data_IF_475456469325
#
_entry.id   IF_475456469325
#
_cell.length_a   1.000
_cell.length_b   1.000
_cell.length_c   1.000
_cell.angle_alpha   90.00
_cell.angle_beta   90.00
_cell.angle_gamma   90.00
#
_symmetry.space_group_name_H-M   'P 1'
#
loop_
_entity.id
_entity.type
_entity.pdbx_description
1 polymer ?
#
# COMPACT_ATOMS: atom_id res chain seq x y z
N UNK A 1 9.24 -1.65 16.76
CA UNK A 1 9.66 -0.52 15.83
C UNK A 1 8.57 -0.19 15.23
N UNK A 2 8.98 0.71 14.49
CA UNK A 2 7.55 1.45 13.24
C UNK A 2 7.71 1.02 12.11
N UNK A 3 6.60 0.71 11.23
CA UNK A 3 7.12 -0.26 9.89
C UNK A 3 6.68 1.20 8.87
N UNK A 4 7.38 2.01 8.85
CA UNK A 4 6.72 2.97 7.41
C UNK A 4 6.61 2.63 5.90
N UNK A 5 5.65 2.47 5.15
CA UNK A 5 5.34 2.11 3.80
C UNK A 5 5.02 3.56 3.01
N UNK A 6 5.83 3.42 2.11
CA UNK A 6 5.76 4.63 1.01
C UNK A 6 5.01 3.59 -0.22
N UNK A 7 4.71 5.01 -0.97
CA UNK A 7 4.56 4.27 -2.55
C UNK A 7 6.02 4.02 -3.71
N UNK A 8 6.67 4.73 -3.11
CA UNK A 8 7.68 4.42 -4.20
C UNK A 8 9.10 4.97 -3.54
N UNK A 9 9.89 3.88 -4.32
CA UNK A 9 11.89 4.35 -3.71
C UNK A 9 12.03 5.10 -3.30
N UNK A 10 11.71 6.53 -3.96
CA UNK A 10 12.51 7.81 -3.86
C UNK A 10 11.21 8.56 -2.77
N UNK A 11 10.76 8.72 -2.75
CA UNK A 11 9.79 8.94 -1.50
C UNK A 11 9.91 8.61 0.03
N UNK A 12 10.18 6.87 -0.20
CA UNK A 12 10.59 5.99 0.93
C UNK A 12 12.06 6.74 1.52
N UNK A 13 12.82 6.97 0.35
CA UNK A 13 14.02 7.25 1.02
C UNK A 13 14.04 8.86 1.28
N UNK A 14 13.29 9.85 1.09
CA UNK A 14 13.23 11.08 1.02
C UNK A 14 12.67 11.37 2.35
N UNK A 15 11.85 10.77 2.84
CA UNK A 15 11.23 10.75 4.28
C UNK A 15 12.44 10.03 5.50
N UNK A 16 13.39 9.26 5.01
CA UNK A 16 14.36 9.22 6.44
C UNK A 16 15.52 9.60 6.05
N UNK A 17 15.94 10.19 5.13
CA UNK A 17 17.13 11.06 4.28
C UNK A 17 18.02 11.79 5.52
N UNK A 18 17.10 12.19 6.33
CA UNK A 18 17.61 13.30 7.27
C UNK A 18 17.95 12.44 8.39
N UNK A 19 17.50 11.07 8.68
CA UNK A 19 18.07 10.40 9.82
C UNK A 19 19.42 9.56 9.50
N UNK A 20 20.32 8.86 10.08
CA UNK A 20 21.12 7.65 10.19
C UNK A 20 20.07 6.58 9.68
N UNK A 21 20.78 6.06 8.83
CA UNK A 21 19.94 4.85 8.47
C UNK A 21 20.93 3.25 7.41
N UNK A 22 20.22 2.32 7.96
CA UNK A 22 21.54 1.54 6.69
C UNK A 22 20.39 0.95 5.75
N UNK A 23 20.82 0.96 4.58
CA UNK A 23 20.23 -0.11 3.44
C UNK A 23 20.45 -1.39 3.09
N UNK A 24 18.99 -2.13 2.97
CA UNK A 24 18.70 -3.28 3.01
C UNK A 24 18.01 -3.72 1.00
N UNK A 25 18.14 -4.51 1.17
CA UNK A 25 17.64 -4.85 -0.39
C UNK A 25 15.81 -4.68 0.06
N UNK A 26 15.36 -3.91 -0.76
CA UNK A 26 13.89 -3.04 -0.81
C UNK A 26 13.42 -2.81 0.75
N UNK A 27 14.11 -2.28 1.75
CA UNK A 27 14.26 -0.99 2.77
C UNK A 27 15.31 -0.60 3.41
N UNK A 28 15.06 0.31 4.14
CA UNK A 28 16.01 1.20 5.29
C UNK A 28 15.67 0.84 6.50
N UNK A 29 16.85 0.52 7.00
CA UNK A 29 16.54 0.15 8.81
C UNK A 29 16.90 2.05 9.17
N UNK A 30 15.96 2.47 10.15
CA UNK A 30 16.60 3.97 10.29
C UNK A 30 16.74 3.31 11.85
N UNK A 31 18.18 4.18 12.10
CA UNK A 31 18.23 3.95 13.40
C UNK A 31 17.77 4.72 14.47
N UNK A 32 17.97 4.69 15.94
CA UNK A 32 17.29 5.61 17.56
C UNK A 32 17.38 7.13 16.72
N UNK A 33 16.07 7.81 17.18
CA UNK A 33 16.05 8.59 17.13
C UNK A 33 15.12 9.30 17.59
N UNK A 34 14.75 10.88 18.07
CA UNK A 34 13.92 11.43 18.35
C UNK A 34 12.52 11.35 18.07
N UNK A 35 12.28 10.30 16.96
CA UNK A 35 10.99 10.50 16.21
C UNK A 35 10.89 8.98 16.34
N UNK A 36 12.13 8.35 16.16
CA UNK A 36 11.55 6.87 15.96
C UNK A 36 12.84 6.20 17.59
N UNK A 37 12.26 6.35 18.42
CA UNK A 37 13.13 5.84 19.79
C UNK A 37 13.74 4.72 19.92
N UNK A 38 13.04 3.71 18.88
CA UNK A 38 13.20 2.23 19.25
C UNK A 38 13.93 2.09 17.58
N UNK A 39 14.20 2.93 16.59
CA UNK A 39 14.28 2.85 15.35
C UNK A 39 13.27 2.88 14.74
N UNK A 40 13.33 2.70 13.50
CA UNK A 40 11.98 2.10 12.30
C UNK A 40 13.00 1.29 11.20
N UNK A 41 11.63 0.42 10.31
CA UNK A 41 11.95 0.44 9.17
C UNK A 41 11.17 0.93 8.45
N UNK A 42 11.71 1.52 6.94
CA UNK A 42 11.14 2.45 6.04
C UNK A 42 11.37 1.52 4.31
N UNK A 43 10.14 1.06 3.98
CA UNK A 43 9.76 -0.08 2.91
C UNK A 43 8.58 1.08 1.91
N UNK A 44 8.99 0.42 0.74
CA UNK A 44 8.07 1.45 -0.01
C UNK A 44 7.11 0.08 -1.66
N UNK A 45 6.36 0.42 -1.97
CA UNK A 45 5.61 0.15 -2.88
C UNK A 45 6.47 0.11 -4.17
N UNK A 46 6.21 0.00 -5.77
CA UNK A 46 6.78 0.26 -6.40
C UNK A 46 5.22 0.70 -7.55
N UNK A 47 4.97 1.49 -7.17
CA UNK A 47 3.58 1.69 -7.72
C UNK A 47 2.46 0.61 -7.33
N UNK A 48 1.41 0.70 -7.39
CA UNK A 48 0.90 -0.77 -7.26
C UNK A 48 1.10 -2.36 -7.11
N UNK A 49 1.62 -2.93 -6.56
CA UNK A 49 1.83 -4.20 -5.79
C UNK A 49 0.80 -4.99 -5.95
N UNK A 50 -0.19 -4.83 -6.22
CA UNK A 50 -1.28 -5.66 -6.53
C UNK A 50 -1.97 -5.43 -7.47
N UNK A 51 -3.26 -6.15 -8.13
CA UNK A 51 -4.38 -5.84 -8.85
C UNK A 51 -5.52 -6.60 -8.51
N UNK A 52 -6.07 -6.29 -8.94
CA UNK A 52 -7.78 -7.01 -9.10
C UNK A 52 -7.78 -8.04 -9.49
N UNK A 53 -7.84 -9.71 -9.12
CA UNK A 53 -7.52 -11.25 -10.07
C UNK A 53 -8.30 -10.27 -11.27
N UNK A 54 -8.00 -11.53 -11.92
CA UNK A 54 -8.65 -11.32 -13.83
C UNK A 54 -9.72 -12.52 -13.83
N UNK A 55 -10.81 -12.26 -14.44
CA UNK A 55 -12.28 -13.00 -14.49
C UNK A 55 -11.88 -14.31 -14.12
N UNK A 56 -11.43 -15.06 -15.10
CA UNK A 56 -11.40 -16.53 -14.71
C UNK A 56 -10.97 -17.20 -12.92
N UNK A 57 -10.49 -15.76 -12.43
CA UNK A 57 -10.07 -16.18 -11.09
C UNK A 57 -11.24 -16.47 -10.34
N UNK A 58 -12.22 -15.74 -10.67
CA UNK A 58 -13.60 -16.09 -10.11
C UNK A 58 -14.29 -16.83 -10.74
N UNK A 59 -14.60 -16.98 -11.82
CA UNK A 59 -15.38 -18.31 -12.64
C UNK A 59 -14.67 -18.55 -13.62
N UNK A 60 -14.30 -19.65 -13.63
CA UNK A 60 -13.47 -20.32 -15.19
C UNK A 60 -14.13 -20.17 -16.42
N UNK A 61 -15.21 -20.18 -16.72
CA UNK A 61 -16.19 -19.64 -18.03
C UNK A 61 -15.99 -18.05 -18.20
N UNK A 62 -15.64 -17.52 -17.52
CA UNK A 62 -14.98 -16.03 -17.74
C UNK A 62 -13.82 -15.84 -18.25
N UNK A 63 -12.98 -16.55 -18.42
CA UNK A 63 -11.99 -16.99 -19.57
C UNK A 63 -11.60 -16.59 -20.75
N UNK A 64 -13.05 -16.74 -20.93
CA UNK A 64 -13.52 -16.76 -22.67
C UNK A 64 -14.77 -16.21 -22.47
N UNK A 65 -14.62 -15.07 -23.57
CA UNK A 65 -15.77 -14.15 -23.47
C UNK A 65 -16.87 -14.24 -24.52
N UNK A 66 -17.80 -14.19 -23.96
CA UNK A 66 -18.94 -14.45 -24.08
C UNK A 66 -20.39 -13.73 -23.82
N UNK A 67 -21.26 -13.47 -24.65
CA UNK A 67 -23.14 -12.52 -24.22
C UNK A 67 -23.35 -13.38 -22.66
N UNK A 68 -23.25 -14.51 -22.97
CA UNK A 68 -24.09 -15.45 -22.05
C UNK A 68 -23.44 -15.35 -20.56
N UNK A 69 -22.37 -14.58 -20.56
CA UNK A 69 -21.28 -14.33 -19.30
C UNK A 69 -21.53 -12.69 -18.73
N UNK A 70 -21.55 -12.37 -19.40
CA UNK A 70 -21.92 -10.67 -19.23
C UNK A 70 -23.21 -10.65 -18.25
N UNK A 71 -23.59 -9.18 -17.75
CA UNK A 71 -21.99 -8.73 -16.67
C UNK A 71 -21.28 -9.44 -16.20
N UNK A 72 -19.56 -9.35 -16.27
CA UNK A 72 -18.82 -9.80 -15.41
C UNK A 72 -18.64 -9.35 -13.75
N UNK A 73 -19.79 -9.75 -13.01
CA UNK A 73 -19.60 -9.52 -11.69
C UNK A 73 -19.25 -9.80 -10.41
N UNK A 74 -18.29 -9.67 -9.72
CA UNK A 74 -18.13 -10.87 -8.84
C UNK A 74 -18.88 -10.22 -7.58
N UNK A 75 -18.79 -11.78 -6.75
CA UNK A 75 -19.39 -11.08 -5.44
C UNK A 75 -18.87 -10.61 -4.38
N UNK A 76 -17.24 -10.89 -4.38
CA UNK A 76 -16.71 -10.08 -3.86
C UNK A 76 -15.20 -9.34 -4.76
N UNK A 77 -14.71 -8.56 -4.91
CA UNK A 77 -13.75 -8.19 -5.77
C UNK A 77 -12.57 -8.45 -4.74
N UNK A 78 -11.47 -9.80 -5.64
CA UNK A 78 -10.15 -9.98 -5.11
C UNK A 78 -8.95 -9.24 -5.55
N UNK A 79 -8.05 -9.01 -4.79
CA UNK A 79 -6.52 -8.48 -5.02
C UNK A 79 -5.49 -9.69 -4.92
N UNK A 80 -4.54 -9.80 -5.75
CA UNK A 80 -3.44 -10.71 -6.18
C UNK A 80 -1.92 -9.40 -6.35
N UNK A 81 -1.25 -10.52 -6.07
CA UNK A 81 -0.15 -9.84 -5.97
C UNK A 81 0.49 -9.64 -8.06
N UNK A 82 0.95 -8.32 -8.12
CA UNK A 82 1.02 -8.60 -9.74
C UNK A 82 2.37 -9.16 -9.89
N UNK A 83 2.76 -9.65 -10.44
CA UNK A 83 3.97 -11.02 -11.09
C UNK A 83 5.32 -10.50 -10.87
N UNK A 84 5.10 -9.32 -11.31
CA UNK A 84 6.55 -8.89 -11.64
C UNK A 84 7.18 -8.37 -10.58
N UNK A 85 5.99 -8.04 -9.79
CA UNK A 85 6.54 -7.25 -8.10
C UNK A 85 6.56 -8.33 -6.78
N UNK A 86 6.75 -9.24 -7.18
CA UNK A 86 6.19 -9.97 -5.90
C UNK A 86 7.70 -10.07 -5.16
N UNK A 87 8.91 -9.89 -5.72
CA UNK A 87 9.91 -9.83 -5.08
C UNK A 87 9.52 -8.11 -3.91
N UNK A 88 9.52 -7.55 -4.45
CA UNK A 88 9.09 -6.25 -3.26
C UNK A 88 7.72 -6.79 -2.51
N UNK A 89 6.91 -7.36 -3.16
CA UNK A 89 6.06 -7.44 -1.70
C UNK A 89 6.02 -8.34 -0.85
N UNK A 90 7.08 -9.49 -1.28
CA UNK A 90 7.37 -10.22 0.01
C UNK A 90 8.81 -9.31 0.63
N UNK A 91 8.89 -8.62 0.53
CA UNK A 91 10.42 -7.69 1.03
C UNK A 91 9.20 -7.18 2.34
N UNK A 92 7.96 -5.93 1.89
CA UNK A 92 7.09 -5.47 2.57
C UNK A 92 5.93 -6.46 3.65
N UNK A 93 6.09 -7.86 2.80
CA UNK A 93 5.45 -8.88 3.81
C UNK A 93 5.74 -9.06 4.72
N UNK A 94 7.34 -9.34 4.66
CA UNK A 94 8.05 -9.82 5.71
C UNK A 94 8.48 -9.20 7.02
N UNK A 95 8.83 -7.71 6.57
CA UNK A 95 8.53 -6.28 7.56
C UNK A 95 6.89 -6.48 8.13
N UNK A 96 6.10 -6.32 7.51
CA UNK A 96 4.77 -6.93 8.03
C UNK A 96 4.00 -7.73 8.95
N UNK A 97 5.07 -8.83 9.12
CA UNK A 97 4.28 -10.17 9.71
C UNK A 97 6.05 -9.88 10.78
N UNK A 98 7.08 -9.30 10.51
CA UNK A 98 7.84 -8.99 11.67
C UNK A 98 7.65 -9.01 13.38
N UNK A 99 7.51 -9.78 14.30
CA UNK A 99 7.26 -9.29 15.59
C UNK A 99 7.73 -8.23 16.15
N UNK A 100 8.85 -7.54 15.85
CA UNK A 100 9.38 -6.54 16.36
C UNK A 100 8.46 -5.07 15.87
N UNK A 101 7.77 -5.41 14.58
CA UNK A 101 7.08 -4.32 14.27
C UNK A 101 5.76 -4.28 14.83
N UNK A 102 5.76 -2.95 15.71
CA UNK A 102 4.44 -2.97 16.70
C UNK A 102 3.56 -1.99 16.27
N UNK A 103 3.55 -0.76 15.04
CA UNK A 103 2.38 0.20 14.28
C UNK A 103 3.33 0.24 12.76
N UNK A 104 2.47 0.65 11.97
CA UNK A 104 2.53 1.02 10.52
C UNK A 104 2.38 2.22 10.57
N UNK A 105 3.29 2.91 9.77
CA UNK A 105 3.13 4.20 9.32
C UNK A 105 2.65 4.07 7.77
N UNK A 106 1.51 4.65 7.11
CA UNK A 106 0.98 4.40 6.00
C UNK A 106 1.29 5.94 5.57
N UNK A 107 2.33 5.81 4.14
CA UNK A 107 3.15 6.84 4.04
C UNK A 107 3.53 7.32 2.27
N UNK A 108 1.91 6.71 1.55
CA UNK A 108 1.87 6.60 0.47
C UNK A 108 1.14 8.16 0.04
N UNK A 109 1.60 8.48 -0.54
CA UNK A 109 1.07 10.32 -1.18
C UNK A 109 -0.39 10.56 -0.88
N UNK A 110 -0.28 11.22 -0.43
CA UNK A 110 -1.70 12.46 0.42
C UNK A 110 -2.78 12.27 -0.97
N UNK A 111 -3.57 11.49 -1.35
CA UNK A 111 -4.50 11.48 -1.94
C UNK A 111 -5.44 9.97 -1.86
N UNK A 112 -5.81 9.27 -3.26
CA UNK A 112 -6.93 8.49 -3.64
C UNK A 112 -5.85 7.11 -3.56
N UNK A 113 -5.31 7.77 -4.65
CA UNK A 113 -4.25 5.91 -5.09
C UNK A 113 -3.73 6.00 -4.00
N UNK A 114 -2.45 6.87 -3.28
CA UNK A 114 -1.86 6.42 -1.72
C UNK A 114 -2.47 5.44 -1.02
N UNK A 115 -4.20 5.89 -0.54
CA UNK A 115 -4.51 5.41 0.55
C UNK A 115 -4.58 3.68 -0.72
N UNK A 116 -4.97 3.71 -1.93
CA UNK A 116 -5.22 2.42 -2.28
C UNK A 116 -4.18 1.69 -2.32
N UNK A 117 -3.27 1.78 -2.65
CA UNK A 117 -1.55 1.22 -2.58
C UNK A 117 -1.11 0.66 -1.35
N UNK A 118 -1.00 1.41 -0.45
CA UNK A 118 -0.44 0.71 0.86
C UNK A 118 -1.47 0.05 1.61
N UNK A 119 -2.61 0.71 1.41
CA UNK A 119 -4.04 -0.36 2.42
C UNK A 119 -3.96 -1.58 1.57
N UNK A 120 -4.13 -1.97 0.20
CA UNK A 120 -4.29 -3.08 -0.56
C UNK A 120 -3.41 -4.07 -0.33
N UNK A 121 -1.97 -3.46 0.12
CA UNK A 121 -0.83 -4.53 0.45
C UNK A 121 -0.97 -5.06 1.62
N UNK A 122 -1.38 -4.05 2.87
CA UNK A 122 -1.32 -4.87 3.88
C UNK A 122 -2.32 -5.43 4.13
N UNK A 123 -3.86 -5.33 3.58
CA UNK A 123 -4.74 -6.28 3.60
C UNK A 123 -4.36 -7.26 3.05
N UNK A 124 -3.56 -7.65 2.02
CA UNK A 124 -3.24 -8.84 1.53
C UNK A 124 -2.39 -9.92 2.05
N UNK A 125 -1.71 -8.86 2.88
CA UNK A 125 -0.82 -9.80 3.69
C UNK A 125 -1.87 -10.24 5.43
N UNK A 126 -2.97 -10.07 5.48
CA UNK A 126 -3.89 -10.00 6.39
C UNK A 126 -3.09 -10.00 7.85
N UNK A 127 -2.38 -8.82 7.69
CA UNK A 127 -2.12 -8.19 9.16
C UNK A 127 -2.90 -6.96 9.68
N UNK A 128 -3.30 -7.19 11.25
CA UNK A 128 -3.73 -6.62 12.15
C UNK A 128 -3.12 -5.59 13.00
N UNK A 129 -2.22 -4.86 12.80
CA UNK A 129 -1.31 -3.87 13.56
C UNK A 129 -2.15 -2.92 13.63
N UNK A 130 -1.84 -2.09 14.89
CA UNK A 130 -2.54 -0.30 14.88
C UNK A 130 -1.45 0.39 13.72
N UNK A 131 -2.70 1.46 12.97
CA UNK A 131 -1.94 2.29 11.57
C UNK A 131 -1.75 4.02 11.98
N UNK A 132 -0.89 4.38 11.33
CA UNK A 132 -1.17 5.52 11.65
C UNK A 132 -1.12 6.32 10.51
N UNK A 133 -1.31 7.43 9.99
CA UNK A 133 -1.32 8.40 8.39
C UNK A 133 -0.66 9.34 8.59
N UNK A 134 0.69 9.31 7.52
CA UNK A 134 1.70 10.32 7.58
C UNK A 134 0.83 11.20 6.33
N UNK A 135 0.27 12.29 6.57
CA UNK A 135 -0.38 13.27 5.33
C UNK A 135 0.55 14.41 4.93
N UNK A 136 1.43 13.97 3.98
CA UNK A 136 2.27 15.30 3.45
C UNK A 136 1.97 15.73 2.40
N UNK A 137 2.24 16.96 1.17
CA UNK A 137 2.51 16.91 0.21
C UNK A 137 3.65 17.47 -0.17
N UNK A 138 4.59 18.06 0.71
CA UNK A 138 5.88 18.41 0.67
C UNK A 138 7.28 17.49 1.13
N UNK A 139 7.75 17.09 0.84
CA UNK A 139 9.29 16.42 1.23
C UNK A 139 10.47 17.01 1.51
N UNK A 140 10.16 18.29 2.09
CA UNK A 140 11.23 19.18 2.54
C UNK A 140 11.51 18.50 3.81
N UNK A 141 12.57 18.75 4.40
CA UNK A 141 12.72 18.02 5.90
C UNK A 141 12.13 18.94 7.20
N UNK A 142 11.18 20.10 6.68
CA UNK A 142 10.81 20.42 7.77
C UNK A 142 9.29 19.69 7.62
N UNK A 143 8.60 20.00 6.45
CA UNK A 143 7.46 19.31 6.34
C UNK A 143 7.23 17.82 6.80
N UNK A 144 8.17 16.40 6.23
CA UNK A 144 8.70 15.88 6.92
C UNK A 144 8.67 15.73 8.44
N UNK A 145 9.35 16.27 9.38
CA UNK A 145 9.71 16.40 10.31
C UNK A 145 8.37 16.27 11.25
N UNK A 146 7.33 17.48 10.85
CA UNK A 146 6.32 18.06 11.28
C UNK A 146 5.06 16.84 10.93
N UNK A 147 5.37 16.52 10.01
CA UNK A 147 4.50 15.32 9.26
C UNK A 147 3.84 13.87 10.13
N UNK A 148 5.79 14.04 10.43
CA UNK A 148 6.05 12.11 11.77
C UNK A 148 5.44 12.47 13.05
N UNK A 149 5.58 13.94 13.35
CA UNK A 149 4.64 14.47 14.84
C UNK A 149 3.72 14.64 14.61
N UNK A 150 2.87 14.70 13.77
CA UNK A 150 1.33 15.04 13.31
C UNK A 150 0.53 14.29 12.42
N UNK A 151 0.80 12.38 13.01
CA UNK A 151 0.35 11.73 12.19
C UNK A 151 -1.82 11.82 12.03
N UNK A 152 -2.30 11.54 11.59
CA UNK A 152 -3.28 11.05 11.52
C UNK A 152 -3.82 9.65 12.22
N UNK A 153 -5.48 9.70 12.13
CA UNK A 153 -5.45 8.43 12.65
C UNK A 153 -6.30 7.81 11.42
N UNK A 154 -6.35 6.09 11.17
CA UNK A 154 -6.58 5.33 9.81
C UNK A 154 -7.98 5.86 9.27
N UNK A 155 -8.76 6.40 10.66
CA UNK A 155 -10.16 6.56 10.38
C UNK A 155 -10.41 8.14 9.57
N UNK A 156 -9.35 8.62 9.79
CA UNK A 156 -9.33 10.11 9.02
C UNK A 156 -9.25 9.47 7.35
N UNK A 157 -9.14 8.71 7.08
CA UNK A 157 -8.65 8.76 5.26
C UNK A 157 -9.14 7.55 5.04
N UNK A 158 -10.00 6.73 5.71
CA UNK A 158 -10.23 5.20 5.25
C UNK A 158 -11.30 5.53 4.10
N UNK A 159 -12.53 6.60 4.10
CA UNK A 159 -13.27 7.23 3.21
C UNK A 159 -12.45 6.97 1.96
N UNK A 160 -11.54 8.04 1.76
CA UNK A 160 -10.58 8.15 0.91
C UNK A 160 -9.81 6.84 -0.11
N UNK A 161 -9.59 5.74 1.16
CA UNK A 161 -9.36 4.42 0.53
C UNK A 161 -10.65 4.21 -0.15
N UNK A 162 -11.91 3.99 0.49
CA UNK A 162 -13.01 3.50 -0.28
C UNK A 162 -13.40 3.86 -1.53
N UNK A 163 -13.55 5.32 -1.25
CA UNK A 163 -13.43 5.99 -2.90
C UNK A 163 -12.83 5.47 -3.53
N UNK A 164 -11.21 5.03 -3.79
CA UNK A 164 -10.80 4.56 -4.63
C UNK A 164 -10.52 3.28 -4.59
N UNK A 165 -10.92 2.41 -3.56
CA UNK A 165 -11.32 0.74 -4.25
C UNK A 165 -12.36 0.99 -5.12
N UNK A 166 -13.13 1.57 -4.58
CA UNK A 166 -14.67 1.80 -5.71
C UNK A 166 -14.45 1.86 -6.65
N UNK A 167 -13.61 2.98 -7.06
CA UNK A 167 -13.30 3.45 -8.43
C UNK A 167 -12.69 2.38 -9.53
N UNK A 168 -11.44 1.86 -8.57
CA UNK A 168 -11.19 0.35 -9.33
C UNK A 168 -11.85 -0.64 -9.67
N UNK A 169 -12.88 -0.94 -8.49
CA UNK A 169 -13.67 -1.93 -8.78
C UNK A 169 -14.78 -1.68 -9.89
N UNK A 170 -15.29 -0.46 -10.35
CA UNK A 170 -16.58 -0.14 -11.26
C UNK A 170 -15.63 0.13 -12.37
N UNK A 171 -14.18 0.22 -12.87
CA UNK A 171 -13.56 0.48 -13.66
C UNK A 171 -13.28 -0.89 -14.09
N UNK A 172 -13.21 -1.77 -13.50
CA UNK A 172 -13.07 -3.42 -14.01
C UNK A 172 -14.25 -3.53 -14.14
N UNK A 173 -15.33 -3.64 -13.61
CA UNK A 173 -16.40 -4.25 -14.38
C UNK A 173 -17.00 -3.82 -15.50
N UNK A 174 -16.70 -2.74 -15.52
CA UNK A 174 -16.89 -2.08 -17.07
C UNK A 174 -15.83 -2.61 -18.33
N UNK A 175 -15.02 -1.93 -18.17
CA UNK A 175 -13.56 -2.91 -18.52
C UNK A 175 -14.09 -4.42 -19.32
N UNK A 176 -13.98 -5.34 -18.25
CA UNK A 176 -14.27 -6.31 -18.60
C UNK A 176 -15.29 -6.78 -19.11
N UNK A 177 -16.60 -6.39 -18.49
CA UNK A 177 -17.38 -6.57 -19.66
C UNK A 177 -17.89 -5.69 -20.67
N UNK A 178 -17.33 -4.60 -21.10
CA UNK A 178 -17.63 -3.89 -22.44
C UNK A 178 -16.49 -4.21 -23.46
N UNK A 179 -14.97 -4.53 -23.27
CA UNK A 179 -14.18 -4.40 -23.87
C UNK A 179 -13.22 -5.72 -24.86
N UNK A 180 -13.72 -7.20 -23.58
CA UNK A 180 -13.61 -8.23 -23.82
C UNK A 180 -14.49 -8.81 -25.10
#
# INVERSE_FOLDING_TARGET
>A
MKLIIAEKPDQGLALVSQFKYRRKDGYLEVEANELFPNGAYCTWAIGHLTQLCNPEHYHAEWKKWSLNTLPMIPERFQFEVTKSKYKQFNVVKQLLHNPQVTEIIHAGDAGREGELIVRNIINLCNVQKPMKRLWISSLTKQAIYQGFKNLLDESDTINTYYEAYTRSCADWVVGMSATR
#
